data_IF_770860741395
#
_entry.id   IF_770860741395
#
_cell.length_a   1.000
_cell.length_b   1.000
_cell.length_c   1.000
_cell.angle_alpha   90.00
_cell.angle_beta   90.00
_cell.angle_gamma   90.00
#
_symmetry.space_group_name_H-M   'P 1'
#
loop_
_entity.id
_entity.type
_entity.pdbx_description
1 polymer ?
#
# COMPACT_ATOMS: atom_id res chain seq x y z
N UNK A 1 -59.97 62.07 21.95
CA UNK A 1 -60.11 63.26 21.23
C UNK A 1 -59.53 62.25 19.91
N UNK A 2 -60.08 61.83 19.06
CA UNK A 2 -59.31 61.25 17.53
C UNK A 2 -58.74 62.28 16.31
N UNK A 3 -57.59 61.77 16.26
CA UNK A 3 -57.18 62.28 14.69
C UNK A 3 -56.00 61.68 14.43
N UNK A 4 -55.48 60.77 13.40
CA UNK A 4 -55.84 60.65 12.25
C UNK A 4 -54.79 61.57 11.54
N UNK A 5 -54.36 60.29 10.45
CA UNK A 5 -53.32 59.90 9.03
C UNK A 5 -51.94 60.87 8.80
N UNK A 6 -51.61 59.75 8.68
CA UNK A 6 -50.15 59.49 7.14
C UNK A 6 -49.53 60.20 7.24
N UNK A 7 -48.30 59.22 6.96
CA UNK A 7 -47.36 58.74 5.47
C UNK A 7 -46.81 59.74 5.49
N UNK A 8 -45.06 60.18 5.19
CA UNK A 8 -44.29 60.36 4.18
C UNK A 8 -43.06 59.95 4.51
N UNK A 9 -42.87 59.11 3.32
CA UNK A 9 -41.39 58.89 3.21
C UNK A 9 -41.25 58.72 1.50
N UNK A 10 -40.27 59.01 1.07
CA UNK A 10 -39.26 59.36 1.60
C UNK A 10 -37.27 60.32 1.20
N UNK A 11 -36.49 60.55 1.81
CA UNK A 11 -35.57 61.09 1.53
C UNK A 11 -33.90 60.04 1.63
N UNK A 12 -33.79 59.98 0.24
CA UNK A 12 -32.46 59.04 0.63
C UNK A 12 -31.33 60.16 0.82
N UNK A 13 -30.67 59.37 1.39
CA UNK A 13 -29.10 60.34 1.69
C UNK A 13 -28.07 60.14 2.96
N UNK A 14 -27.73 59.48 3.01
CA UNK A 14 -26.45 59.57 3.95
C UNK A 14 -25.60 57.92 4.16
N UNK A 15 -24.78 57.51 4.16
CA UNK A 15 -23.66 56.60 3.70
C UNK A 15 -23.43 56.19 4.99
N UNK A 16 -23.76 54.67 5.40
CA UNK A 16 -22.93 54.15 6.79
C UNK A 16 -21.58 54.55 6.54
N UNK A 17 -21.15 55.17 7.52
CA UNK A 17 -19.43 54.92 7.95
C UNK A 17 -18.59 53.67 8.12
N UNK A 18 -18.51 53.16 6.98
CA UNK A 18 -17.55 51.35 7.72
C UNK A 18 -17.21 51.17 9.06
N UNK A 19 -17.91 51.26 9.57
CA UNK A 19 -17.85 50.34 11.20
C UNK A 19 -16.69 49.28 10.98
N UNK A 20 -15.38 49.76 11.13
CA UNK A 20 -14.35 49.09 10.76
C UNK A 20 -14.45 48.23 12.24
N UNK A 21 -15.50 47.14 12.10
CA UNK A 21 -15.57 45.94 13.56
C UNK A 21 -13.76 45.53 13.79
N UNK A 22 -13.15 46.48 14.31
CA UNK A 22 -11.59 45.68 14.86
C UNK A 22 -12.17 43.80 15.08
N UNK A 23 -11.99 43.00 13.96
CA UNK A 23 -11.64 41.73 15.02
C UNK A 23 -10.39 41.82 15.08
N UNK A 24 -9.63 41.92 16.29
CA UNK A 24 -8.94 41.87 16.99
C UNK A 24 -8.63 39.87 17.49
N UNK A 25 -7.92 39.60 15.86
CA UNK A 25 -7.70 38.29 16.19
C UNK A 25 -6.54 38.05 16.86
N UNK A 26 -6.59 37.76 18.38
CA UNK A 26 -5.31 37.33 18.87
C UNK A 26 -5.05 35.97 18.51
N UNK A 27 -4.14 36.13 17.24
CA UNK A 27 -3.70 34.77 17.08
C UNK A 27 -3.09 34.04 18.10
N UNK A 28 -3.20 33.18 18.79
CA UNK A 28 -3.35 32.20 19.84
C UNK A 28 -1.72 31.48 18.76
N UNK A 29 -0.59 32.03 19.12
CA UNK A 29 0.40 31.15 19.06
C UNK A 29 0.27 30.20 19.67
N UNK A 30 -0.08 29.05 19.02
CA UNK A 30 0.01 27.74 19.96
C UNK A 30 1.65 26.91 19.32
N UNK A 31 2.41 28.14 20.51
CA UNK A 31 3.58 26.95 20.92
C UNK A 31 3.37 26.51 21.80
N UNK A 32 3.28 25.07 21.42
CA UNK A 32 3.06 24.53 22.67
C UNK A 32 3.71 22.70 22.11
N UNK A 33 5.07 22.72 22.34
CA UNK A 33 5.85 22.07 21.89
C UNK A 33 7.00 22.33 22.70
N UNK A 34 6.51 21.84 24.32
CA UNK A 34 7.82 21.83 25.27
C UNK A 34 9.12 21.04 24.78
N UNK A 35 10.44 21.41 25.00
CA UNK A 35 10.87 20.63 24.77
C UNK A 35 11.30 18.79 24.59
N UNK A 36 10.49 18.60 26.02
CA UNK A 36 10.15 16.98 26.12
C UNK A 36 9.47 16.74 24.91
N UNK A 37 8.32 17.74 24.79
CA UNK A 37 7.47 16.49 23.54
C UNK A 37 8.00 16.60 21.77
N UNK A 38 8.98 17.88 21.68
CA UNK A 38 9.88 17.86 20.67
C UNK A 38 11.06 16.16 20.46
N UNK A 39 11.05 15.99 21.40
CA UNK A 39 11.71 14.60 21.87
C UNK A 39 10.94 13.31 21.95
N UNK A 40 9.95 13.72 22.55
CA UNK A 40 8.90 12.45 22.33
C UNK A 40 8.73 12.43 20.71
N UNK A 41 8.32 13.34 19.75
CA UNK A 41 8.24 13.35 18.74
C UNK A 41 8.95 13.09 18.31
N UNK A 42 10.44 13.17 18.28
CA UNK A 42 11.42 12.82 17.49
C UNK A 42 11.74 11.53 17.82
N UNK A 43 11.70 11.09 18.97
CA UNK A 43 11.61 9.18 19.38
C UNK A 43 10.34 8.67 18.80
N UNK A 44 9.50 9.16 18.63
CA UNK A 44 8.26 8.38 18.22
C UNK A 44 8.48 8.16 16.88
N UNK A 45 9.07 9.20 15.95
CA UNK A 45 9.09 9.08 14.54
C UNK A 45 10.32 8.96 13.73
N UNK A 46 11.69 9.26 14.75
CA UNK A 46 13.05 8.66 14.47
C UNK A 46 13.40 7.22 14.83
N UNK A 47 12.92 6.76 15.56
CA UNK A 47 13.25 5.62 15.44
C UNK A 47 12.85 4.21 14.76
N UNK A 48 11.44 4.37 14.17
CA UNK A 48 11.27 3.63 13.56
C UNK A 48 11.60 4.19 12.36
N UNK A 49 11.76 5.42 11.76
CA UNK A 49 12.38 6.16 10.37
C UNK A 49 13.96 5.56 10.54
N UNK A 50 14.88 5.22 11.52
CA UNK A 50 16.18 4.80 11.39
C UNK A 50 15.96 3.43 10.93
N UNK A 51 15.12 2.90 11.91
CA UNK A 51 14.95 1.36 11.43
C UNK A 51 14.21 1.09 10.12
N UNK A 52 13.42 1.94 9.26
CA UNK A 52 13.13 1.99 7.94
C UNK A 52 14.71 2.40 7.06
N UNK A 53 15.03 3.35 7.41
CA UNK A 53 16.11 3.56 6.26
C UNK A 53 17.13 2.61 6.48
N UNK A 54 17.95 1.70 7.36
CA UNK A 54 18.50 0.80 7.93
C UNK A 54 18.41 -0.58 7.48
N UNK A 55 17.29 -0.83 7.85
CA UNK A 55 16.83 -2.11 7.40
C UNK A 55 16.08 -2.23 6.05
N UNK A 56 15.49 -0.91 5.61
CA UNK A 56 14.85 -1.38 4.00
C UNK A 56 15.49 -0.78 2.76
N UNK A 57 16.22 0.96 3.46
CA UNK A 57 16.65 1.62 2.99
C UNK A 57 18.25 0.85 2.28
N UNK A 58 18.94 0.99 3.55
CA UNK A 58 20.13 0.22 3.46
C UNK A 58 20.24 -0.94 2.73
N UNK A 59 19.72 -2.20 2.97
CA UNK A 59 20.20 -3.43 1.40
C UNK A 59 19.59 -2.56 0.48
N UNK A 60 18.35 -1.83 -0.09
CA UNK A 60 17.72 -1.52 -0.91
C UNK A 60 19.55 -0.51 -2.01
N UNK A 61 19.64 0.33 -1.52
CA UNK A 61 20.97 1.12 -1.62
C UNK A 61 22.15 0.10 -2.19
N UNK A 62 22.57 -0.50 -1.32
CA UNK A 62 23.62 -1.99 -1.64
C UNK A 62 23.01 -3.27 -2.81
N UNK A 63 21.54 -3.20 -2.76
CA UNK A 63 21.75 -3.81 -3.45
C UNK A 63 21.43 -3.63 -5.48
N UNK A 64 21.85 -2.12 -4.89
CA UNK A 64 21.75 -1.29 -6.40
C UNK A 64 22.99 -0.86 -6.34
N UNK A 65 24.00 -1.12 -5.50
CA UNK A 65 25.33 -0.43 -5.97
C UNK A 65 25.92 -2.11 -6.16
N UNK A 66 25.48 -3.41 -5.28
CA UNK A 66 25.85 -4.70 -6.19
C UNK A 66 25.30 -5.17 -7.81
N UNK A 67 24.37 -3.95 -8.00
CA UNK A 67 23.59 -4.69 -9.82
C UNK A 67 24.82 -4.44 -10.41
N UNK A 68 25.38 -3.43 -10.33
CA UNK A 68 26.87 -2.53 -11.16
C UNK A 68 28.12 -3.82 -10.97
N UNK A 69 28.01 -4.74 -10.04
CA UNK A 69 29.05 -5.49 -9.58
C UNK A 69 29.16 -6.98 -9.95
N UNK A 70 29.82 -7.61 -10.33
CA UNK A 70 29.91 -9.35 -10.50
C UNK A 70 30.88 -9.99 -9.43
N UNK A 71 29.66 -10.22 -8.40
CA UNK A 71 30.07 -10.08 -7.12
C UNK A 71 28.82 -11.40 -6.61
N UNK A 72 29.66 -12.73 -6.54
CA UNK A 72 29.12 -14.37 -6.50
C UNK A 72 29.05 -13.87 -4.71
N UNK A 73 29.39 -13.07 -4.04
CA UNK A 73 28.53 -13.15 -2.37
C UNK A 73 29.74 -13.90 -1.96
N UNK A 74 31.07 -14.56 -2.24
CA UNK A 74 32.32 -15.17 -1.52
C UNK A 74 33.60 -13.84 -1.88
N UNK A 75 34.46 -13.80 -1.11
CA UNK A 75 35.02 -12.80 -0.94
C UNK A 75 34.98 -11.43 -1.04
N UNK A 76 36.09 -10.09 -0.84
CA UNK A 76 36.16 -9.09 -0.81
C UNK A 76 35.34 -8.49 -2.10
N UNK A 77 35.18 -7.15 -1.99
CA UNK A 77 34.57 -6.01 -3.16
C UNK A 77 35.99 -6.16 -3.83
N UNK A 78 36.96 -7.01 -5.26
CA UNK A 78 37.87 -6.41 -5.50
C UNK A 78 37.10 -5.24 -6.74
N UNK A 79 38.15 -4.19 -7.28
CA UNK A 79 37.97 -3.27 -8.78
C UNK A 79 37.58 -3.60 -9.57
N UNK A 80 38.34 -5.48 -10.23
CA UNK A 80 37.88 -6.07 -11.30
C UNK A 80 36.32 -6.34 -11.44
N UNK A 81 35.81 -6.78 -10.34
CA UNK A 81 34.29 -7.20 -9.99
C UNK A 81 33.27 -6.18 -10.79
N UNK A 82 33.80 -4.47 -10.45
CA UNK A 82 32.71 -4.10 -11.10
C UNK A 82 32.93 -3.83 -12.78
N UNK A 83 31.37 -4.01 -12.92
CA UNK A 83 30.95 -4.46 -14.32
C UNK A 83 30.20 -3.45 -14.78
N UNK A 84 29.81 -2.77 -14.40
CA UNK A 84 28.37 -1.17 -15.03
C UNK A 84 27.52 -1.89 -15.21
N UNK A 85 27.42 -1.21 -16.28
CA UNK A 85 25.93 -2.16 -17.01
C UNK A 85 26.07 -3.13 -17.70
N UNK A 86 26.97 -4.03 -17.87
CA UNK A 86 27.09 -5.20 -18.66
C UNK A 86 25.78 -6.36 -17.91
N UNK A 87 25.54 -6.37 -16.54
CA UNK A 87 24.84 -7.90 -15.89
C UNK A 87 23.19 -7.19 -16.49
N UNK A 88 22.69 -5.77 -17.09
CA UNK A 88 21.59 -5.01 -17.48
C UNK A 88 21.67 -5.67 -18.82
N UNK A 89 22.92 -5.58 -19.89
CA UNK A 89 22.92 -6.05 -21.05
C UNK A 89 22.79 -7.38 -21.39
N UNK A 90 22.94 -8.21 -20.91
CA UNK A 90 23.55 -9.95 -20.52
C UNK A 90 22.07 -10.28 -20.41
N UNK A 91 20.81 -9.70 -19.31
CA UNK A 91 19.92 -9.58 -18.76
C UNK A 91 18.91 -9.87 -20.07
N UNK A 92 18.75 -8.63 -20.87
CA UNK A 92 17.89 -8.39 -21.37
C UNK A 92 18.30 -9.25 -23.16
N UNK A 93 19.54 -9.21 -23.56
CA UNK A 93 20.03 -9.76 -24.78
C UNK A 93 21.05 -10.95 -24.64
N UNK A 94 21.12 -11.54 -24.02
CA UNK A 94 22.20 -12.57 -23.42
C UNK A 94 21.30 -13.98 -22.27
N UNK A 95 20.35 -13.43 -21.79
CA UNK A 95 20.07 -14.36 -20.59
C UNK A 95 18.30 -14.78 -21.08
N UNK A 96 18.55 -16.04 -21.81
CA UNK A 96 17.12 -16.34 -22.59
C UNK A 96 16.12 -16.77 -21.97
N UNK A 97 16.04 -16.74 -20.48
CA UNK A 97 15.24 -16.60 -19.19
C UNK A 97 14.27 -15.76 -18.56
N UNK A 98 14.95 -14.63 -19.49
CA UNK A 98 14.31 -13.20 -18.57
C UNK A 98 13.11 -12.86 -19.45
N UNK A 99 13.19 -13.08 -20.51
CA UNK A 99 11.44 -12.47 -20.94
C UNK A 99 10.39 -13.41 -20.53
N UNK A 100 10.47 -14.48 -20.54
CA UNK A 100 9.82 -15.72 -19.97
C UNK A 100 9.66 -15.17 -19.22
N UNK A 101 10.22 -15.19 -18.33
CA UNK A 101 10.09 -15.18 -16.67
C UNK A 101 9.36 -13.91 -16.17
N UNK A 102 10.00 -12.23 -17.31
CA UNK A 102 9.04 -11.03 -16.78
C UNK A 102 7.56 -11.43 -17.92
N UNK A 103 7.13 -12.18 -18.59
CA UNK A 103 5.86 -12.32 -19.20
C UNK A 103 5.07 -12.87 -18.50
N UNK A 104 5.40 -14.15 -17.31
CA UNK A 104 4.32 -15.04 -16.59
C UNK A 104 4.47 -14.51 -15.56
N UNK A 105 5.73 -13.33 -14.93
CA UNK A 105 5.11 -12.48 -14.07
C UNK A 105 3.87 -11.57 -14.19
N UNK A 106 4.33 -10.61 -15.57
CA UNK A 106 3.10 -9.62 -16.10
C UNK A 106 1.66 -10.82 -16.36
N UNK A 107 1.45 -11.61 -16.53
CA UNK A 107 0.06 -12.77 -16.98
C UNK A 107 -0.02 -12.75 -15.13
N UNK A 108 0.80 -13.67 -14.28
CA UNK A 108 -0.11 -13.38 -12.58
C UNK A 108 -0.39 -12.00 -12.09
N UNK A 109 0.30 -11.02 -12.77
CA UNK A 109 -0.03 -9.60 -12.07
C UNK A 109 -1.33 -9.30 -12.35
N UNK A 110 -1.48 -9.32 -13.65
CA UNK A 110 -3.03 -9.03 -14.30
C UNK A 110 -3.95 -9.94 -14.26
N UNK A 111 -3.53 -11.41 -13.95
CA UNK A 111 -4.74 -12.49 -13.36
C UNK A 111 -5.13 -11.86 -12.18
N UNK A 112 -4.29 -11.68 -11.20
CA UNK A 112 -4.62 -11.49 -9.99
C UNK A 112 -5.26 -10.24 -9.64
N UNK A 113 -5.05 -9.50 -10.40
CA UNK A 113 -5.87 -8.04 -10.01
C UNK A 113 -7.14 -7.83 -11.19
N UNK A 114 -7.19 -8.33 -12.28
CA UNK A 114 -8.58 -8.15 -13.02
C UNK A 114 -9.32 -9.64 -12.87
N UNK A 115 -8.87 -10.75 -12.29
CA UNK A 115 -9.67 -12.08 -12.35
C UNK A 115 -9.35 -12.35 -10.92
N UNK A 116 -8.60 -12.15 -9.75
CA UNK A 116 -8.40 -12.72 -8.47
C UNK A 116 -9.56 -11.67 -7.88
N UNK A 117 -8.87 -10.38 -7.86
CA UNK A 117 -9.82 -9.45 -6.88
C UNK A 117 -10.83 -8.81 -6.99
N UNK A 118 -11.34 -8.70 -8.15
CA UNK A 118 -12.93 -8.79 -8.55
C UNK A 118 -13.72 -10.27 -7.77
N UNK A 119 -13.16 -11.30 -7.95
CA UNK A 119 -13.75 -12.32 -7.74
C UNK A 119 -13.96 -12.25 -6.02
N UNK A 120 -12.49 -12.51 -5.19
CA UNK A 120 -12.77 -12.08 -3.89
C UNK A 120 -13.85 -10.84 -3.66
N UNK A 121 -13.58 -9.73 -3.93
CA UNK A 121 -14.63 -8.63 -3.42
C UNK A 121 -16.19 -9.00 -3.71
N UNK A 122 -16.51 -9.76 -4.86
CA UNK A 122 -17.65 -10.11 -5.25
C UNK A 122 -18.19 -11.34 -3.87
N UNK A 123 -16.91 -12.41 -3.54
CA UNK A 123 -17.50 -13.20 -2.95
C UNK A 123 -17.65 -12.36 -1.25
N UNK A 124 -17.06 -11.54 -1.10
CA UNK A 124 -17.14 -10.70 0.49
C UNK A 124 -18.14 -9.98 0.19
N UNK A 125 -18.97 -9.21 -0.85
CA UNK A 125 -20.15 -8.74 -1.00
C UNK A 125 -21.25 -9.73 -1.23
N UNK A 126 -20.86 -11.01 -1.38
CA UNK A 126 -22.35 -11.88 -1.30
C UNK A 126 -22.21 -12.73 0.03
N UNK A 127 -20.88 -12.35 0.77
CA UNK A 127 -21.26 -12.78 2.63
C UNK A 127 -21.23 -12.17 3.23
N UNK A 128 -21.30 -10.70 3.14
CA UNK A 128 -22.12 -10.12 3.84
C UNK A 128 -23.28 -9.58 3.80
N UNK A 129 -24.04 -10.04 3.15
CA UNK A 129 -25.41 -10.25 2.50
C UNK A 129 -26.70 -11.11 3.46
N UNK A 130 -25.53 -11.09 5.42
CA UNK A 130 -26.39 -11.78 6.22
C UNK A 130 -27.78 -13.07 5.75
N UNK A 131 -26.58 -13.91 4.78
CA UNK A 131 -27.21 -14.80 4.48
C UNK A 131 -27.31 -15.75 5.50
N UNK A 132 -28.15 -17.11 5.29
CA UNK A 132 -28.32 -18.12 7.15
C UNK A 132 -27.25 -18.59 6.34
N UNK A 133 -26.77 -18.66 7.84
CA UNK A 133 -24.99 -19.93 7.77
C UNK A 133 -23.95 -19.28 7.31
N UNK A 134 -24.01 -17.36 7.21
CA UNK A 134 -23.05 -17.01 6.70
C UNK A 134 -21.84 -17.38 7.49
N UNK A 135 -21.60 -17.27 9.07
CA UNK A 135 -20.57 -17.68 9.69
C UNK A 135 -20.27 -18.99 9.49
N UNK A 136 -20.88 -20.35 8.86
CA UNK A 136 -19.63 -21.46 8.35
C UNK A 136 -19.07 -21.42 6.99
N UNK A 137 -19.87 -20.10 6.02
CA UNK A 137 -19.38 -19.61 4.71
C UNK A 137 -17.83 -19.26 5.07
N UNK A 138 -17.74 -18.22 5.58
CA UNK A 138 -16.32 -17.53 6.19
C UNK A 138 -16.08 -18.28 7.01
N UNK A 139 -15.80 -18.94 7.46
CA UNK A 139 -14.85 -20.13 8.37
C UNK A 139 -14.25 -21.16 7.24
N UNK A 140 -15.05 -21.37 6.56
CA UNK A 140 -14.34 -22.21 5.18
C UNK A 140 -13.61 -21.42 4.16
N UNK A 141 -13.80 -19.84 3.67
CA UNK A 141 -13.09 -19.17 2.96
C UNK A 141 -12.00 -18.86 3.48
N UNK A 142 -12.06 -18.71 5.14
CA UNK A 142 -10.46 -18.46 5.60
C UNK A 142 -9.98 -19.29 6.30
N UNK A 143 -10.43 -20.52 6.07
CA UNK A 143 -9.52 -21.72 6.41
C UNK A 143 -7.99 -21.67 5.68
N UNK A 144 -8.37 -21.50 4.52
CA UNK A 144 -7.10 -21.86 4.01
C UNK A 144 -6.11 -20.37 3.77
N UNK A 145 -6.58 -19.28 4.05
CA UNK A 145 -5.79 -18.22 4.13
C UNK A 145 -5.39 -18.15 5.88
N UNK A 146 -5.60 -18.89 6.88
CA UNK A 146 -5.06 -19.04 7.90
C UNK A 146 -4.12 -20.31 8.32
N UNK A 147 -4.41 -21.67 7.37
CA UNK A 147 -3.10 -22.00 7.00
C UNK A 147 -1.90 -21.84 6.85
N UNK A 148 -1.15 -22.08 6.91
CA UNK A 148 0.65 -21.70 6.56
C UNK A 148 0.36 -22.39 4.49
N UNK A 149 1.51 -21.41 4.38
CA UNK A 149 1.66 -21.85 2.93
C UNK A 149 2.08 -23.18 2.61
N UNK A 150 3.28 -23.48 3.08
CA UNK A 150 3.92 -24.97 3.45
C UNK A 150 2.57 -26.14 3.08
N UNK A 151 1.57 -26.13 4.10
CA UNK A 151 0.40 -26.91 4.33
C UNK A 151 -0.17 -26.62 2.99
N UNK A 152 -0.98 -25.58 2.40
CA UNK A 152 -1.51 -26.07 1.30
C UNK A 152 -0.64 -26.09 -0.18
N UNK A 153 0.74 -25.96 -0.04
CA UNK A 153 1.77 -26.50 -0.78
C UNK A 153 1.47 -28.01 -1.00
N UNK A 154 1.68 -29.02 0.10
CA UNK A 154 1.53 -29.98 0.49
C UNK A 154 0.31 -30.74 -0.30
N UNK A 155 -0.83 -30.26 0.57
CA UNK A 155 -2.10 -30.54 0.11
C UNK A 155 -2.18 -30.70 -1.61
N UNK A 156 -1.86 -29.09 -2.37
CA UNK A 156 -1.66 -29.54 -3.99
C UNK A 156 -0.60 -30.55 -4.29
N UNK A 157 0.57 -30.55 -3.68
CA UNK A 157 1.25 -31.65 -4.08
C UNK A 157 0.71 -33.06 -4.40
N UNK A 158 0.37 -33.30 -2.81
CA UNK A 158 -0.68 -34.65 -3.07
C UNK A 158 -1.70 -34.58 -4.49
N UNK A 159 -2.56 -33.67 -4.32
CA UNK A 159 -3.40 -33.73 -5.28
C UNK A 159 -3.14 -33.58 -6.74
N UNK A 160 -1.62 -33.58 -7.28
CA UNK A 160 -1.09 -33.36 -8.36
C UNK A 160 -0.35 -34.44 -8.71
N UNK A 161 -0.01 -35.44 -7.49
CA UNK A 161 0.98 -36.51 -7.43
C UNK A 161 0.42 -36.98 -8.92
N UNK A 162 1.62 -37.46 -9.72
CA UNK A 162 1.49 -38.11 -11.01
C UNK A 162 1.18 -39.44 -10.88
N UNK A 163 1.23 -40.34 -9.94
CA UNK A 163 0.66 -42.09 -9.75
C UNK A 163 -0.56 -41.81 -9.46
N UNK A 164 -0.56 -41.38 -7.96
CA UNK A 164 -1.93 -41.27 -6.92
C UNK A 164 -2.65 -40.13 -6.35
N UNK A 165 -2.91 -39.41 -7.73
CA UNK A 165 -2.81 -37.64 -6.84
C UNK A 165 -4.45 -38.18 -7.36
N UNK A 166 -4.96 -37.53 -6.46
CA UNK A 166 -6.82 -37.98 -6.97
C UNK A 166 -7.12 -37.33 -8.34
N UNK A 167 -6.44 -36.28 -8.28
CA UNK A 167 -7.04 -35.52 -9.27
C UNK A 167 -6.58 -36.50 -10.93
N UNK A 168 -5.72 -37.04 -10.87
CA UNK A 168 -5.00 -38.28 -12.11
C UNK A 168 -6.06 -39.74 -11.86
N UNK A 169 -6.60 -40.13 -10.60
CA UNK A 169 -7.37 -40.72 -10.46
C UNK A 169 -8.64 -40.62 -10.54
N UNK A 170 -9.15 -39.65 -10.62
CA UNK A 170 -10.17 -39.03 -10.93
C UNK A 170 -10.86 -38.86 -12.32
N UNK A 171 -9.65 -38.67 -13.06
CA UNK A 171 -9.71 -37.71 -14.52
C UNK A 171 -9.11 -38.98 -15.32
N UNK A 172 -8.63 -40.07 -15.10
CA UNK A 172 -8.18 -41.17 -15.74
C UNK A 172 -6.80 -41.25 -15.52
#
# INVERSE_FOLDING_TARGET
MANTTATTAPARGAKPGAGAVAISGRRRRYTVLTRHDKILLGLMVGIPLALDVILIWGPTVASIFFSFTNWDGIGGIEAKNIVGLKNYQFMFTGYTLFWPAFTHNVIWLLWLTFIATPLGMLFAVLLDREIRGARIYQSVFYLPVVLSLVVVGFIWELQYFPTDGFINNALG
#
